data_IF_692375744135
#
_entry.id   IF_692375744135
#
_cell.length_a   1.000
_cell.length_b   1.000
_cell.length_c   1.000
_cell.angle_alpha   90.00
_cell.angle_beta   90.00
_cell.angle_gamma   90.00
#
_symmetry.space_group_name_H-M   'P 1'
#
loop_
_entity.id
_entity.type
_entity.pdbx_description
1 polymer ?
#
# COMPACT_ATOMS: atom_id res chain seq x y z
N UNK A 1 25.46 1.63 15.29
CA UNK A 1 25.68 0.58 14.28
C UNK A 1 25.25 -1.21 14.57
N UNK A 2 25.24 -1.09 15.92
CA UNK A 2 24.44 -2.68 16.77
C UNK A 2 23.16 -2.86 17.07
N UNK A 3 22.41 -2.29 17.28
CA UNK A 3 21.14 -2.11 18.39
C UNK A 3 20.33 -3.35 17.69
N UNK A 4 20.74 -3.42 16.57
CA UNK A 4 19.39 -4.24 16.19
C UNK A 4 20.12 -5.90 16.58
N UNK A 5 21.32 -6.32 16.21
CA UNK A 5 22.08 -7.32 16.76
C UNK A 5 22.32 -7.22 18.31
N UNK A 6 22.43 -6.63 19.19
CA UNK A 6 22.51 -6.51 20.52
C UNK A 6 21.06 -6.99 20.86
N UNK A 7 20.16 -6.26 20.31
CA UNK A 7 19.04 -6.89 21.21
C UNK A 7 17.94 -7.86 20.44
N UNK A 8 18.43 -8.46 19.26
CA UNK A 8 17.89 -9.23 19.04
C UNK A 8 18.50 -10.59 18.38
N UNK A 9 20.02 -10.74 18.55
CA UNK A 9 21.18 -11.79 17.96
C UNK A 9 20.39 -11.93 15.96
N UNK A 10 19.83 -10.75 15.62
CA UNK A 10 19.80 -10.84 14.13
C UNK A 10 21.00 -9.91 13.30
N UNK A 11 21.94 -10.49 12.73
CA UNK A 11 22.91 -9.90 12.06
C UNK A 11 22.24 -9.73 10.39
N UNK A 12 23.17 -8.28 10.40
CA UNK A 12 21.98 -7.97 8.78
C UNK A 12 23.18 -6.82 8.33
N UNK A 13 23.09 -6.86 6.83
CA UNK A 13 23.53 -6.09 6.18
C UNK A 13 23.36 -5.51 5.08
N UNK A 14 23.42 -4.71 4.00
CA UNK A 14 22.92 -3.59 2.95
C UNK A 14 23.12 -4.72 2.13
N UNK A 15 22.13 -5.28 1.16
CA UNK A 15 22.91 -6.34 -0.09
C UNK A 15 22.85 -5.61 -1.46
N UNK A 16 21.75 -4.53 -1.02
CA UNK A 16 22.02 -3.62 -2.52
C UNK A 16 20.91 -2.28 -2.55
N UNK A 17 21.46 -1.25 -2.70
CA UNK A 17 21.04 0.38 -2.61
C UNK A 17 20.81 1.10 -3.87
N UNK A 18 20.10 1.53 -4.13
CA UNK A 18 19.27 1.96 -5.29
C UNK A 18 18.60 3.24 -4.89
N UNK A 19 19.53 4.87 -4.73
CA UNK A 19 18.56 6.14 -4.99
C UNK A 19 18.44 6.69 -6.16
N UNK A 20 17.49 7.32 -6.05
CA UNK A 20 16.97 8.12 -6.93
C UNK A 20 16.09 9.45 -6.29
N UNK A 21 16.10 11.11 -7.27
CA UNK A 21 15.63 11.81 -6.20
C UNK A 21 14.52 11.87 -6.03
N UNK A 22 13.39 10.73 -6.18
CA UNK A 22 12.49 10.88 -5.78
C UNK A 22 12.11 9.46 -4.96
N UNK A 23 13.08 8.64 -4.63
CA UNK A 23 12.63 7.17 -3.92
C UNK A 23 14.44 6.83 -3.80
N UNK A 24 14.38 5.75 -2.74
CA UNK A 24 15.11 4.87 -2.45
C UNK A 24 14.64 3.59 -2.41
N UNK A 25 15.48 2.32 -2.90
CA UNK A 25 15.08 0.65 -3.15
C UNK A 25 16.14 0.50 -2.38
N UNK A 26 16.28 -0.14 -1.49
CA UNK A 26 17.53 -1.03 -0.52
C UNK A 26 17.01 -2.31 -0.37
N UNK A 27 17.84 -3.50 -0.21
CA UNK A 27 17.92 -4.86 -0.11
C UNK A 27 18.47 -4.92 1.31
N UNK A 28 17.91 -5.34 2.46
CA UNK A 28 18.28 -5.67 3.70
C UNK A 28 18.41 -7.12 3.68
N UNK A 29 19.58 -7.88 3.52
CA UNK A 29 19.89 -9.03 3.99
C UNK A 29 20.36 -9.43 5.41
N UNK A 30 19.10 -10.47 6.05
CA UNK A 30 19.28 -10.97 7.41
C UNK A 30 19.36 -12.39 7.62
N UNK A 31 19.98 -12.67 8.42
CA UNK A 31 19.91 -14.26 8.78
C UNK A 31 18.84 -14.48 9.77
N UNK A 32 18.15 -15.60 9.56
CA UNK A 32 16.65 -15.31 10.60
C UNK A 32 17.20 -16.71 11.59
N UNK A 33 16.60 -17.13 12.93
CA UNK A 33 17.27 -17.86 13.66
C UNK A 33 17.58 -19.45 13.31
N UNK A 34 16.50 -19.88 12.13
CA UNK A 34 17.36 -20.94 11.61
C UNK A 34 18.20 -21.14 10.47
N UNK A 35 19.30 -20.09 10.59
CA UNK A 35 20.62 -19.27 10.22
C UNK A 35 20.07 -19.41 8.22
N UNK A 36 18.42 -19.57 8.02
CA UNK A 36 18.46 -19.20 6.53
C UNK A 36 18.63 -17.72 6.18
N UNK A 37 19.42 -16.92 5.16
CA UNK A 37 19.72 -16.03 4.33
C UNK A 37 18.05 -15.48 4.16
N UNK A 38 17.69 -14.30 4.35
CA UNK A 38 16.52 -13.64 3.59
C UNK A 38 16.59 -12.07 3.77
N UNK A 39 15.35 -11.90 2.58
CA UNK A 39 15.73 -10.12 2.29
C UNK A 39 14.57 -9.79 2.30
N UNK A 40 14.65 -8.40 3.52
CA UNK A 40 13.86 -7.32 3.47
C UNK A 40 13.82 -6.33 2.14
N UNK A 41 12.92 -6.11 1.40
CA UNK A 41 13.12 -4.75 0.24
C UNK A 41 12.15 -3.67 1.07
N UNK A 42 13.08 -2.62 1.55
CA UNK A 42 12.76 -1.20 1.45
C UNK A 42 12.48 -0.43 0.18
N UNK A 43 11.49 0.55 0.52
CA UNK A 43 11.26 1.17 -0.67
C UNK A 43 10.53 2.56 0.28
N UNK A 44 11.65 3.46 0.22
CA UNK A 44 11.28 4.86 0.93
C UNK A 44 11.26 5.64 0.05
N UNK A 45 9.86 6.44 -0.14
CA UNK A 45 10.22 7.62 -1.23
C UNK A 45 10.70 9.27 -0.07
N UNK A 46 10.99 9.57 -1.10
CA UNK A 46 11.26 10.78 -1.17
C UNK A 46 11.21 11.97 -1.76
N UNK A 47 10.32 11.90 -2.18
CA UNK A 47 9.18 13.20 -3.09
C UNK A 47 8.04 13.19 -2.12
N UNK A 48 7.40 12.04 -1.85
CA UNK A 48 5.95 11.79 -1.03
C UNK A 48 5.74 12.83 0.00
N UNK A 49 4.35 13.43 -0.10
CA UNK A 49 3.90 14.41 0.72
C UNK A 49 3.05 14.25 1.55
N UNK A 50 2.80 13.63 3.13
CA UNK A 50 1.45 13.12 3.73
C UNK A 50 0.91 14.52 4.16
N UNK A 51 -0.59 14.09 3.56
CA UNK A 51 -1.63 14.67 3.64
C UNK A 51 -1.81 14.92 5.14
N UNK A 52 -1.81 14.15 5.74
CA UNK A 52 -2.66 13.59 6.94
C UNK A 52 -1.28 13.38 8.06
N UNK A 53 -1.26 13.92 9.77
CA UNK A 53 -0.25 13.51 10.09
C UNK A 53 -0.66 11.80 10.76
N UNK A 54 0.74 11.43 10.48
CA UNK A 54 1.03 9.81 10.94
C UNK A 54 0.48 9.37 12.20
N UNK A 55 -0.30 8.57 12.37
CA UNK A 55 -1.34 8.11 13.60
C UNK A 55 -0.20 6.69 14.06
N UNK A 56 0.10 6.97 15.50
CA UNK A 56 0.67 6.18 16.44
C UNK A 56 -0.59 4.60 16.44
N UNK A 57 0.44 3.77 16.23
CA UNK A 57 -0.53 2.37 15.90
C UNK A 57 0.30 1.01 16.93
N UNK A 58 -0.85 0.62 17.89
CA UNK A 58 0.49 -0.83 18.61
C UNK A 58 0.10 -2.10 17.91
N UNK A 59 1.55 -2.55 17.75
CA UNK A 59 1.66 -3.65 17.15
C UNK A 59 1.62 -4.93 17.99
N UNK A 60 0.37 -5.85 17.95
CA UNK A 60 0.40 -6.82 18.86
C UNK A 60 1.88 -7.83 18.60
N UNK A 61 2.41 -8.18 19.34
CA UNK A 61 3.76 -9.52 18.80
C UNK A 61 2.91 -10.63 19.17
N UNK A 62 3.43 -11.44 18.07
CA UNK A 62 2.90 -12.63 18.45
C UNK A 62 3.84 -14.00 18.72
N UNK A 63 4.95 -12.91 19.17
CA UNK A 63 6.73 -13.52 19.24
C UNK A 63 6.60 -13.14 21.07
N UNK A 64 7.08 -14.27 21.72
CA UNK A 64 7.03 -14.23 23.10
C UNK A 64 7.89 -13.23 23.47
N UNK A 65 9.07 -12.87 22.79
CA UNK A 65 10.46 -12.54 22.83
C UNK A 65 10.61 -11.19 22.48
N UNK A 66 9.44 -10.52 22.00
CA UNK A 66 9.21 -9.82 21.43
C UNK A 66 7.87 -8.73 21.85
N UNK A 67 7.92 -7.57 22.43
CA UNK A 67 7.29 -6.51 23.14
C UNK A 67 6.21 -6.03 22.56
N UNK A 68 4.97 -5.83 22.79
CA UNK A 68 4.25 -4.51 21.77
C UNK A 68 5.12 -3.34 21.80
N UNK A 69 4.85 -2.87 20.82
CA UNK A 69 5.24 -1.85 20.33
C UNK A 69 4.89 -0.89 19.50
N UNK A 70 5.01 0.84 19.24
CA UNK A 70 4.13 1.36 19.02
C UNK A 70 5.11 1.81 17.18
N UNK A 71 4.14 2.13 16.13
CA UNK A 71 4.41 2.60 14.93
C UNK A 71 4.39 3.57 14.95
N UNK A 72 4.43 5.07 13.72
CA UNK A 72 3.42 5.34 13.03
C UNK A 72 3.37 5.21 11.77
N UNK A 73 2.22 4.99 11.30
CA UNK A 73 1.23 4.23 10.12
C UNK A 73 0.79 5.78 9.38
N UNK A 74 0.60 5.49 7.89
CA UNK A 74 -0.85 6.49 7.46
C UNK A 74 -2.14 6.01 8.65
N UNK A 75 -3.24 6.85 8.64
CA UNK A 75 -4.19 6.68 8.69
C UNK A 75 -5.01 6.30 7.33
N UNK A 76 -5.86 4.85 7.81
CA UNK A 76 -6.91 4.45 6.57
C UNK A 76 -7.36 4.85 5.76
N UNK A 77 -7.71 6.67 5.87
CA UNK A 77 -8.08 7.43 5.47
C UNK A 77 -6.93 7.72 3.94
N UNK A 78 -5.59 8.00 4.45
CA UNK A 78 -4.71 8.66 3.80
C UNK A 78 -4.46 6.83 2.98
N UNK A 79 -4.18 6.12 3.31
CA UNK A 79 -4.12 4.88 2.44
C UNK A 79 -4.99 4.68 1.58
N UNK A 80 -6.26 4.92 1.96
CA UNK A 80 -7.39 4.63 0.87
C UNK A 80 -7.14 5.19 -0.30
N UNK A 81 -6.84 7.28 0.08
CA UNK A 81 -7.08 7.74 -0.89
C UNK A 81 -5.41 7.71 -1.59
N UNK A 82 -4.29 6.78 -1.48
CA UNK A 82 -3.21 6.55 -2.06
C UNK A 82 -3.35 5.60 -2.75
N UNK A 83 -4.37 4.55 -2.80
CA UNK A 83 -4.69 3.34 -3.33
C UNK A 83 -5.72 4.13 -4.51
N UNK A 84 -6.57 4.67 -4.27
CA UNK A 84 -7.67 5.75 -5.45
C UNK A 84 -6.43 5.81 -6.29
N UNK A 85 -5.77 6.70 -5.64
CA UNK A 85 -4.82 7.55 -6.98
C UNK A 85 -3.83 6.73 -7.72
N UNK A 86 -3.42 5.66 -7.42
CA UNK A 86 -2.81 4.62 -7.78
C UNK A 86 -3.75 4.04 -8.84
N UNK A 87 -4.61 3.70 -8.71
CA UNK A 87 -5.14 3.37 -10.04
C UNK A 87 -5.59 4.41 -10.80
N UNK A 88 -5.66 5.62 -11.00
CA UNK A 88 -5.81 6.56 -11.21
C UNK A 88 -4.52 7.09 -12.41
N UNK A 89 -3.23 6.45 -12.37
CA UNK A 89 -2.03 6.53 -12.97
C UNK A 89 -1.64 5.51 -13.54
N UNK A 90 -1.94 3.68 -12.79
CA UNK A 90 -1.67 3.00 -13.27
C UNK A 90 -2.68 1.43 -13.47
N UNK A 91 -3.74 1.95 -12.49
CA UNK A 91 -4.27 0.28 -12.52
C UNK A 91 -3.98 -0.80 -12.22
N UNK A 92 -3.09 -0.94 -11.52
CA UNK A 92 -2.62 -2.32 -11.05
C UNK A 92 -3.82 -3.85 -10.14
N UNK A 93 -4.22 -4.86 -10.47
CA UNK A 93 -4.99 -5.85 -10.20
C UNK A 93 -4.70 -5.46 -8.32
N UNK A 94 -3.98 -4.96 -7.49
CA UNK A 94 -3.56 -5.24 -6.25
C UNK A 94 -4.31 -4.01 -5.68
N UNK A 95 -4.02 -2.81 -6.77
CA UNK A 95 -4.90 -1.16 -5.86
C UNK A 95 -6.12 -1.60 -6.29
N UNK A 96 -6.76 -2.16 -6.95
CA UNK A 96 -8.12 -2.13 -7.23
C UNK A 96 -8.38 -3.48 -5.97
N UNK A 97 -8.40 -4.33 -5.42
CA UNK A 97 -8.40 -5.50 -4.39
C UNK A 97 -8.51 -4.52 -3.05
N UNK A 98 -7.28 -4.02 -2.89
CA UNK A 98 -6.73 -3.34 -1.43
C UNK A 98 -8.23 -2.16 -1.66
N UNK A 99 -8.49 -1.16 -2.58
CA UNK A 99 -9.49 -0.59 -2.26
C UNK A 99 -10.87 -1.08 -2.51
N UNK A 100 -11.02 -2.31 -2.80
CA UNK A 100 -12.51 -2.83 -2.35
C UNK A 100 -12.55 -3.44 -0.98
N UNK A 101 -10.94 -4.21 -0.37
CA UNK A 101 -11.51 -4.91 0.87
C UNK A 101 -11.30 -3.37 2.04
N UNK A 102 -10.86 -2.34 1.95
CA UNK A 102 -10.56 -1.45 2.58
C UNK A 102 -12.18 -0.70 2.46
N UNK A 103 -12.87 -0.61 1.56
CA UNK A 103 -14.25 -0.05 1.45
C UNK A 103 -15.59 -1.45 2.03
N UNK A 104 -15.12 -2.64 2.02
CA UNK A 104 -15.93 -3.76 2.62
C UNK A 104 -15.98 -3.99 4.28
N UNK A 105 -14.19 -3.43 4.78
CA UNK A 105 -14.03 -3.25 6.17
C UNK A 105 -14.32 -2.17 6.88
N UNK A 106 -14.42 -1.29 6.36
CA UNK A 106 -14.63 0.15 6.99
C UNK A 106 -15.26 0.68 6.02
N UNK A 107 -15.75 1.87 6.97
CA UNK A 107 -16.54 2.93 6.92
C UNK A 107 -15.91 4.49 6.37
N UNK A 108 -16.24 5.10 5.57
CA UNK A 108 -15.46 6.13 5.06
C UNK A 108 -16.44 7.53 5.02
N UNK A 109 -15.88 8.34 5.25
CA UNK A 109 -16.72 9.95 4.64
C UNK A 109 -16.28 9.80 3.38
N UNK A 110 -17.51 9.91 2.36
CA UNK A 110 -17.23 9.92 1.01
C UNK A 110 -16.54 11.16 0.47
N UNK A 111 -16.99 12.84 1.47
CA UNK A 111 -16.52 13.77 1.09
C UNK A 111 -15.45 13.91 1.62
N UNK A 112 -14.82 13.52 2.29
CA UNK A 112 -13.48 13.47 3.28
C UNK A 112 -12.71 12.98 2.31
N UNK A 113 -12.72 11.38 1.95
CA UNK A 113 -12.05 10.88 0.95
C UNK A 113 -11.45 11.87 -0.12
N UNK A 114 -13.02 12.54 -0.96
CA UNK A 114 -12.46 13.07 -2.28
C UNK A 114 -11.56 14.29 -2.17
N UNK A 115 -11.88 14.98 -0.91
CA UNK A 115 -11.31 15.98 -0.21
C UNK A 115 -9.64 15.70 -0.12
N UNK A 116 -9.40 14.76 0.28
CA UNK A 116 -7.87 14.39 0.53
C UNK A 116 -7.63 13.68 -0.85
N UNK A 117 -7.95 13.05 -1.56
CA UNK A 117 -7.72 12.54 -3.24
C UNK A 117 -7.27 13.63 -3.79
N UNK A 118 -7.48 15.06 -4.22
CA UNK A 118 -7.96 15.85 -4.52
C UNK A 118 -6.47 16.58 -4.13
N UNK A 119 -6.47 17.07 -2.72
CA UNK A 119 -5.19 17.16 -2.45
C UNK A 119 -4.15 16.83 -2.67
N UNK A 120 -4.27 14.91 -2.26
CA UNK A 120 -3.34 13.92 -2.93
C UNK A 120 -2.27 14.51 -3.94
N UNK A 121 -3.40 14.36 -5.35
CA UNK A 121 -3.25 14.51 -6.74
C UNK A 121 -2.51 16.07 -6.73
N UNK A 122 -2.82 17.16 -6.14
CA UNK A 122 -2.51 18.42 -6.28
C UNK A 122 -0.94 18.27 -5.42
N UNK A 123 -0.55 17.61 -4.53
CA UNK A 123 0.87 17.68 -4.05
C UNK A 123 2.11 17.28 -4.60
N UNK A 124 1.44 15.39 -5.90
CA UNK A 124 1.95 15.08 -6.36
C UNK A 124 2.31 15.64 -8.02
N UNK A 125 1.62 17.21 -7.62
CA UNK A 125 1.21 17.61 -9.19
C UNK A 125 1.15 17.27 -10.20
N UNK A 126 -0.16 15.80 -10.00
CA UNK A 126 -0.87 15.29 -10.99
C UNK A 126 -2.39 15.63 -11.19
N UNK A 127 -2.97 15.54 -12.57
CA UNK A 127 -4.26 15.79 -12.80
C UNK A 127 -5.39 14.55 -11.50
N UNK A 128 -6.50 15.38 -11.13
CA UNK A 128 -7.50 14.66 -10.97
C UNK A 128 -8.29 14.03 -11.86
N UNK A 129 -8.01 13.08 -12.12
CA UNK A 129 -8.93 12.27 -12.97
C UNK A 129 -9.90 11.20 -12.83
N UNK A 130 -10.96 11.10 -12.55
CA UNK A 130 -11.90 9.99 -11.52
C UNK A 130 -12.37 9.05 -12.84
N UNK A 131 -12.70 9.63 -14.75
CA UNK A 131 -12.54 8.79 -15.08
C UNK A 131 -11.15 7.67 -15.50
N UNK A 132 -10.12 7.50 -15.26
CA UNK A 132 -9.39 7.09 -15.77
C UNK A 132 -9.31 5.80 -14.39
N UNK A 133 -10.04 5.89 -13.56
CA UNK A 133 -10.40 4.61 -12.28
C UNK A 133 -10.81 3.22 -13.12
N UNK A 134 -11.99 3.46 -13.82
CA UNK A 134 -12.34 2.24 -14.88
C UNK A 134 -12.19 1.94 -16.30
N UNK A 135 -11.21 2.96 -16.70
CA UNK A 135 -10.67 3.02 -18.08
C UNK A 135 -10.44 1.32 -18.36
N UNK A 136 -11.05 1.25 -19.82
CA UNK A 136 -11.31 -0.02 -20.18
C UNK A 136 -10.16 -0.94 -20.69
N UNK A 137 -9.04 -0.20 -21.24
CA UNK A 137 -7.56 -0.99 -21.37
C UNK A 137 -6.74 -1.15 -19.94
N UNK A 138 -6.66 -0.42 -19.00
CA UNK A 138 -6.43 -0.57 -17.83
C UNK A 138 -7.27 -1.93 -17.06
N UNK A 139 -8.70 -1.86 -16.80
CA UNK A 139 -9.16 -2.86 -16.46
C UNK A 139 -8.95 -4.31 -17.04
N UNK A 140 -8.37 -4.38 -18.94
CA UNK A 140 -8.31 -5.78 -19.36
C UNK A 140 -6.79 -6.18 -19.02
N UNK A 141 -6.02 -4.81 -18.52
CA UNK A 141 -4.80 -6.00 -17.90
C UNK A 141 -4.84 -6.14 -16.53
N UNK A 142 -5.70 -5.45 -15.70
CA UNK A 142 -5.76 -5.83 -14.69
C UNK A 142 -6.26 -6.74 -14.14
N UNK A 143 -7.48 -7.43 -15.64
CA UNK A 143 -7.93 -8.93 -15.21
C UNK A 143 -7.18 -9.58 -15.50
N UNK A 144 -5.52 -9.47 -16.57
CA UNK A 144 -5.08 -10.21 -16.42
C UNK A 144 -4.13 -10.58 -15.85
N UNK A 145 -3.58 -9.93 -15.18
CA UNK A 145 -2.88 -9.92 -13.73
C UNK A 145 -3.76 -9.99 -12.76
N UNK A 146 -5.06 -10.51 -12.35
CA UNK A 146 -5.45 -10.41 -11.25
C UNK A 146 -5.38 -11.83 -10.30
N UNK A 147 -5.23 -13.30 -10.98
CA UNK A 147 -5.09 -14.32 -10.36
C UNK A 147 -3.60 -14.12 -9.97
N UNK A 148 -2.87 -14.24 -11.09
CA UNK A 148 -1.48 -14.46 -10.82
C UNK A 148 -0.49 -13.74 -9.77
N UNK A 149 -1.37 -12.20 -9.86
CA UNK A 149 -0.57 -11.07 -8.67
C UNK A 149 -1.34 -11.08 -7.48
N UNK A 150 -2.38 -11.64 -6.99
CA UNK A 150 -3.08 -12.35 -5.60
C UNK A 150 -3.29 -13.45 -5.45
N UNK A 151 -3.42 -14.54 -5.90
CA UNK A 151 -3.85 -15.91 -5.42
C UNK A 151 -2.65 -16.42 -4.20
N UNK A 152 -1.24 -15.75 -4.08
CA UNK A 152 -0.50 -16.11 -3.49
C UNK A 152 -0.67 -15.45 -2.16
N UNK A 153 -1.48 -14.34 -2.30
CA UNK A 153 -1.77 -13.36 -1.11
C UNK A 153 -3.03 -13.52 -0.43
N UNK A 154 -3.79 -14.06 -0.99
CA UNK A 154 -5.22 -13.94 -0.56
C UNK A 154 -5.32 -15.28 -0.62
N UNK A 155 -5.87 -16.00 0.40
CA UNK A 155 -6.64 -16.86 0.55
C UNK A 155 -7.72 -17.58 -0.48
N UNK A 156 -8.60 -16.57 -0.16
CA UNK A 156 -9.65 -16.53 -1.25
C UNK A 156 -10.05 -15.74 -2.19
N UNK A 157 -9.29 -15.78 -3.11
CA UNK A 157 -9.41 -14.42 -4.32
C UNK A 157 -10.67 -14.37 -4.71
N UNK A 158 -11.79 -13.31 -4.62
CA UNK A 158 -13.19 -12.94 -5.30
C UNK A 158 -12.63 -13.05 -6.64
N UNK A 159 -14.11 -12.98 -7.39
CA UNK A 159 -14.16 -12.80 -8.95
C UNK A 159 -13.82 -11.31 -9.21
N UNK A 160 -13.17 -11.42 -10.25
CA UNK A 160 -12.59 -9.52 -10.90
C UNK A 160 -13.81 -8.67 -11.12
N UNK A 161 -14.86 -9.30 -11.55
CA UNK A 161 -16.08 -8.74 -12.56
C UNK A 161 -16.47 -8.00 -11.45
N UNK A 162 -16.81 -9.14 -10.40
CA UNK A 162 -17.59 -8.74 -8.89
C UNK A 162 -17.37 -7.88 -7.98
N UNK A 163 -15.59 -7.63 -8.12
CA UNK A 163 -14.90 -6.50 -7.41
C UNK A 163 -15.08 -5.34 -8.07
N UNK A 164 -14.83 -5.30 -9.68
CA UNK A 164 -15.21 -4.01 -10.37
C UNK A 164 -16.71 -3.64 -10.31
N UNK A 165 -17.55 -4.33 -10.18
CA UNK A 165 -18.65 -4.23 -10.53
C UNK A 165 -19.10 -3.21 -8.45
N UNK A 166 -18.96 -3.96 -7.59
CA UNK A 166 -18.73 -3.60 -6.40
C UNK A 166 -18.02 -1.88 -6.06
N UNK A 167 -17.02 -1.82 -6.51
CA UNK A 167 -15.88 -0.80 -6.62
C UNK A 167 -16.54 -0.07 -7.36
N UNK A 168 -17.38 -0.16 -8.47
CA UNK A 168 -17.86 1.40 -9.45
C UNK A 168 -19.00 1.77 -8.28
N UNK A 169 -19.53 0.77 -8.43
CA UNK A 169 -20.90 1.65 -6.97
C UNK A 169 -20.66 2.22 -5.68
N UNK A 170 -19.21 1.79 -5.50
CA UNK A 170 -18.56 2.09 -3.72
C UNK A 170 -18.32 3.68 -4.15
N UNK A 171 -17.10 4.07 -5.59
CA UNK A 171 -16.47 5.26 -6.03
C UNK A 171 -17.45 5.98 -6.39
N UNK A 172 -18.64 5.99 -6.59
CA UNK A 172 -19.60 7.22 -7.37
C UNK A 172 -19.56 8.08 -7.37
N UNK A 173 -18.78 8.92 -5.76
CA UNK A 173 -18.83 9.66 -5.46
C UNK A 173 -17.41 10.70 -5.60
N UNK A 174 -16.63 10.18 -6.65
CA UNK A 174 -15.38 10.88 -6.97
C UNK A 174 -16.02 11.14 -8.02
N UNK A 175 -16.90 10.93 -8.70
CA UNK A 175 -16.93 11.58 -10.25
C UNK A 175 -17.68 12.66 -10.70
N UNK A 176 -18.46 13.00 -9.22
CA UNK A 176 -19.24 14.32 -9.43
C UNK A 176 -18.60 15.52 -8.74
#
# INVERSE_FOLDING_TARGET
>A
MDLLLTESGIAYSVHSYHANPGAIIAYVQFRGPLNHPNRIKLDISLSEKMALKPESRMIKSDFADLPDFKILAYSLKEIMSEKIRSIMQRGYSRDYYDVWRLLKENEFDKQEIKDLLVKKCKLKGIPYEPGLLFDKTRLEEARAHWSRGLSHLVKELPDFDEVISELKAGLLFLQK
#
